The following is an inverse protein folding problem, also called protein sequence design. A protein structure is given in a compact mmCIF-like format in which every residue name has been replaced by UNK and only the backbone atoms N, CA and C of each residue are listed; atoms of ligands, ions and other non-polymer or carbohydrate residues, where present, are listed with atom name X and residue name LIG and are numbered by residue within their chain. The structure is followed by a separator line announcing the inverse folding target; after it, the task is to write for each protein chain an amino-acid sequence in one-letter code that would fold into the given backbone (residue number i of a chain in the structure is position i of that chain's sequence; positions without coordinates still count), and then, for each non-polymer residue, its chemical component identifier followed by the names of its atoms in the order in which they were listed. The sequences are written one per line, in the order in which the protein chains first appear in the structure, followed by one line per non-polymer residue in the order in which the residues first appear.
data_IF_510558378082
#
_entry.id   IF_510558378082
#
_cell.length_a   1.000
_cell.length_b   1.000
_cell.length_c   1.000
_cell.angle_alpha   90.00
_cell.angle_beta   90.00
_cell.angle_gamma   90.00
#
_symmetry.space_group_name_H-M   'P 1'
#
loop_
_entity.id
_entity.type
_entity.pdbx_description
1 polymer ?
#
# COMPACT_ATOMS: atom_id res chain seq x y z
N UNK A 1 -35.27 54.85 22.21
CA UNK A 1 -33.82 54.67 21.63
C UNK A 1 -33.53 53.10 22.40
N UNK A 2 -34.22 52.26 22.66
CA UNK A 2 -33.30 51.08 23.32
C UNK A 2 -34.11 49.63 23.05
N UNK A 3 -34.77 50.23 21.99
CA UNK A 3 -35.08 48.58 21.08
C UNK A 3 -34.38 48.37 19.83
N UNK A 4 -33.32 49.07 19.88
CA UNK A 4 -31.88 48.28 18.49
C UNK A 4 -31.05 47.57 18.98
N UNK A 5 -31.30 47.25 21.03
CA UNK A 5 -30.22 46.17 21.34
C UNK A 5 -30.52 45.20 21.93
N UNK A 6 -31.97 44.81 21.51
CA UNK A 6 -32.59 43.31 21.87
C UNK A 6 -32.44 42.43 21.02
N UNK A 7 -31.56 42.27 20.15
CA UNK A 7 -31.70 41.62 18.89
C UNK A 7 -29.65 41.16 18.70
N UNK A 8 -29.53 41.89 19.57
CA UNK A 8 -27.76 41.45 19.36
C UNK A 8 -27.49 40.08 19.42
N UNK A 9 -27.90 39.09 20.28
CA UNK A 9 -27.72 37.43 20.50
C UNK A 9 -27.48 37.01 19.48
N UNK A 10 -28.26 36.93 18.47
CA UNK A 10 -27.71 35.86 17.31
C UNK A 10 -26.63 36.11 16.40
N UNK A 11 -26.48 37.71 16.32
CA UNK A 11 -25.28 38.81 15.35
C UNK A 11 -23.66 37.85 16.23
N UNK A 12 -24.02 38.20 17.91
CA UNK A 12 -22.72 37.90 18.74
C UNK A 12 -22.65 36.27 18.27
N UNK A 13 -23.21 35.58 18.43
CA UNK A 13 -23.28 33.95 18.34
C UNK A 13 -22.96 33.70 16.54
N UNK A 14 -23.40 34.31 15.94
CA UNK A 14 -23.30 34.15 14.38
C UNK A 14 -21.87 34.76 14.16
N UNK A 15 -21.03 35.50 14.76
CA UNK A 15 -19.98 36.08 14.75
C UNK A 15 -18.95 35.11 14.86
N UNK A 16 -19.08 34.18 16.56
CA UNK A 16 -18.49 33.47 17.32
C UNK A 16 -18.43 31.87 16.19
N UNK A 17 -19.88 32.02 15.81
CA UNK A 17 -19.45 30.75 14.88
C UNK A 17 -18.90 30.61 13.49
N UNK A 18 -18.74 31.73 13.29
CA UNK A 18 -17.70 32.02 12.13
C UNK A 18 -16.58 32.70 12.33
N UNK A 19 -16.01 32.86 13.75
CA UNK A 19 -14.72 32.93 13.90
C UNK A 19 -14.02 31.43 14.45
N UNK A 20 -14.83 30.85 15.38
CA UNK A 20 -14.48 29.11 15.37
C UNK A 20 -14.40 28.42 13.90
N UNK A 21 -15.54 28.41 13.13
CA UNK A 21 -15.21 27.99 11.94
C UNK A 21 -14.12 28.43 10.88
N UNK A 22 -13.53 29.62 11.01
CA UNK A 22 -12.41 30.34 10.65
C UNK A 22 -10.79 29.61 11.39
N UNK A 23 -10.99 29.41 12.68
CA UNK A 23 -9.71 28.80 13.03
C UNK A 23 -8.97 27.48 12.80
N UNK A 24 -10.27 26.83 12.78
CA UNK A 24 -10.36 25.25 12.35
C UNK A 24 -10.20 25.19 10.71
N UNK A 25 -10.83 26.12 10.01
CA UNK A 25 -10.10 26.10 8.49
C UNK A 25 -8.54 26.60 8.85
N UNK A 26 -8.03 27.69 9.30
CA UNK A 26 -6.55 28.26 9.35
C UNK A 26 -5.90 26.50 9.89
N UNK A 27 -6.20 25.56 11.03
CA UNK A 27 -5.63 25.01 11.24
C UNK A 27 -6.03 23.36 10.37
N UNK A 28 -6.80 23.35 9.47
CA UNK A 28 -6.87 22.37 8.49
C UNK A 28 -5.90 22.14 7.15
N UNK A 29 -6.06 23.75 6.84
CA UNK A 29 -5.29 24.17 5.78
C UNK A 29 -4.11 24.57 5.88
N UNK A 30 -3.41 24.78 7.02
CA UNK A 30 -2.02 24.87 7.50
C UNK A 30 -1.52 23.93 8.57
N UNK A 31 -1.96 22.60 8.20
CA UNK A 31 -0.75 21.59 9.17
C UNK A 31 0.47 22.10 9.43
N UNK A 32 1.27 22.06 10.25
CA UNK A 32 2.76 21.63 10.29
C UNK A 32 3.00 20.44 9.22
N UNK A 33 4.71 20.82 8.40
CA UNK A 33 5.03 19.59 7.83
C UNK A 33 6.20 19.13 8.58
N UNK A 34 6.51 17.98 9.25
CA UNK A 34 7.28 17.78 10.28
C UNK A 34 8.79 16.62 9.08
N UNK A 35 9.42 17.65 9.91
CA UNK A 35 10.89 16.68 9.00
C UNK A 35 10.94 14.79 9.37
N UNK A 36 11.22 14.48 8.14
CA UNK A 36 11.18 12.80 7.85
C UNK A 36 12.28 12.11 8.04
N UNK A 37 12.49 11.22 8.66
CA UNK A 37 13.74 10.73 7.86
C UNK A 37 13.78 10.19 6.49
N UNK A 38 14.73 9.90 5.74
CA UNK A 38 14.59 9.80 4.00
C UNK A 38 13.87 10.31 3.34
N UNK A 39 13.41 11.50 3.70
CA UNK A 39 12.58 12.12 2.84
C UNK A 39 12.60 12.27 1.66
N UNK A 40 13.84 12.29 0.78
CA UNK A 40 14.37 12.40 -0.08
C UNK A 40 13.90 10.98 -0.43
N UNK A 41 14.23 9.99 -0.51
CA UNK A 41 14.71 8.64 -1.03
C UNK A 41 12.92 8.05 -0.81
N UNK A 42 12.47 8.02 0.05
CA UNK A 42 10.69 7.90 0.04
C UNK A 42 9.78 8.79 -1.28
N UNK A 43 10.21 9.73 -1.29
CA UNK A 43 10.03 11.12 -1.98
C UNK A 43 10.57 10.65 -3.86
N UNK A 44 11.33 10.23 -3.70
CA UNK A 44 12.05 9.59 -5.11
C UNK A 44 11.24 8.11 -5.55
N UNK A 45 11.37 7.67 -4.50
CA UNK A 45 10.61 6.51 -4.91
C UNK A 45 9.18 6.26 -5.40
N UNK A 46 8.60 7.25 -4.92
CA UNK A 46 6.87 7.13 -4.96
C UNK A 46 7.11 8.11 -6.47
N UNK A 47 7.68 8.87 -6.64
CA UNK A 47 7.75 9.37 -8.16
C UNK A 47 7.82 8.23 -9.14
N UNK A 48 9.66 7.85 -8.89
CA UNK A 48 9.58 6.72 -10.03
C UNK A 48 8.47 5.52 -9.85
N UNK A 49 7.81 4.99 -8.83
CA UNK A 49 6.69 4.39 -8.84
C UNK A 49 5.81 4.47 -9.70
N UNK A 50 5.23 6.02 -9.35
CA UNK A 50 4.27 6.78 -10.19
C UNK A 50 4.48 6.53 -11.86
N UNK A 51 5.78 7.13 -12.33
CA UNK A 51 6.36 6.79 -13.74
C UNK A 51 6.10 4.63 -14.20
N UNK A 52 6.35 4.42 -13.43
CA UNK A 52 6.09 2.83 -13.66
C UNK A 52 5.06 2.56 -14.15
N UNK A 53 3.67 3.06 -13.03
CA UNK A 53 2.47 2.88 -12.93
C UNK A 53 1.82 3.09 -14.63
N UNK A 54 1.96 4.96 -14.77
CA UNK A 54 2.07 5.45 -16.09
C UNK A 54 2.56 4.18 -17.94
N UNK A 55 3.87 3.98 -17.14
CA UNK A 55 4.11 3.43 -18.25
C UNK A 55 3.91 1.72 -18.53
N UNK A 56 2.90 1.34 -17.22
CA UNK A 56 1.73 -0.08 -17.39
C UNK A 56 1.10 0.09 -18.05
N UNK A 57 0.15 1.38 -17.93
CA UNK A 57 -1.10 1.91 -18.44
C UNK A 57 -0.17 2.05 -19.82
N UNK A 58 0.22 2.97 -20.50
CA UNK A 58 0.83 3.09 -21.37
C UNK A 58 0.51 1.69 -22.45
N UNK A 59 1.57 0.22 -21.80
CA UNK A 59 1.86 -0.85 -22.05
C UNK A 59 0.40 -1.45 -22.44
N UNK A 60 -0.79 -1.50 -21.55
CA UNK A 60 -1.48 -2.04 -21.39
C UNK A 60 -2.39 -1.15 -23.27
N UNK A 61 -2.65 -0.61 -23.11
CA UNK A 61 -3.46 0.45 -24.11
C UNK A 61 -2.61 0.15 -25.15
N UNK A 62 -1.15 0.08 -25.30
CA UNK A 62 -0.70 -0.24 -26.69
C UNK A 62 -1.05 -1.77 -27.63
N UNK A 63 -1.56 -2.44 -26.16
CA UNK A 63 -1.61 -4.21 -26.39
C UNK A 63 -3.09 -4.28 -26.96
N UNK A 64 -4.06 -2.56 -27.03
CA UNK A 64 -5.67 -2.90 -26.98
C UNK A 64 -6.62 -4.02 -25.72
N UNK A 65 -5.31 -3.86 -24.77
CA UNK A 65 -6.16 -4.22 -23.86
C UNK A 65 -7.03 -3.41 -22.94
N UNK A 66 -8.43 -4.02 -22.55
CA UNK A 66 -9.43 -3.05 -22.18
C UNK A 66 -9.05 -2.50 -20.64
N UNK A 67 -8.99 -1.54 -20.15
CA UNK A 67 -8.96 -0.90 -18.95
C UNK A 67 -10.62 -0.89 -18.46
N UNK A 68 -10.89 -1.78 -17.44
CA UNK A 68 -12.43 -1.66 -16.66
C UNK A 68 -12.43 -0.20 -16.20
N UNK A 69 -13.50 0.72 -16.28
CA UNK A 69 -13.43 1.69 -15.30
C UNK A 69 -13.81 1.17 -14.05
N UNK A 70 -14.97 -0.45 -14.21
CA UNK A 70 -15.88 -0.54 -12.63
C UNK A 70 -14.49 -1.29 -11.97
N UNK A 71 -13.74 -1.80 -12.79
CA UNK A 71 -12.37 -2.56 -11.94
C UNK A 71 -11.51 -1.70 -11.43
N UNK A 72 -10.97 -1.30 -12.70
CA UNK A 72 -9.84 -0.16 -12.47
C UNK A 72 -10.46 1.58 -12.28
N UNK A 73 -11.08 1.73 -11.07
CA UNK A 73 -11.04 2.98 -11.02
C UNK A 73 -10.41 4.56 -10.89
N UNK A 74 -9.04 3.63 -11.15
CA UNK A 74 -7.81 4.65 -10.97
C UNK A 74 -7.31 4.94 -12.26
N UNK A 75 -7.92 3.95 -13.35
CA UNK A 75 -7.74 4.06 -15.10
C UNK A 75 -6.05 3.54 -14.86
N UNK A 76 -5.15 2.82 -14.17
CA UNK A 76 -4.13 2.40 -13.96
C UNK A 76 -3.37 1.37 -14.62
N UNK A 77 -4.26 0.77 -14.98
CA UNK A 77 -4.04 -0.82 -16.00
C UNK A 77 -3.38 -2.15 -15.08
N UNK A 78 -3.33 -1.41 -13.80
CA UNK A 78 -2.92 -2.72 -12.76
C UNK A 78 -3.75 -3.66 -12.35
N UNK A 79 -5.16 -3.14 -12.31
CA UNK A 79 -6.35 -4.51 -12.11
C UNK A 79 -6.45 -5.37 -13.37
N UNK A 80 -6.32 -6.41 -13.43
CA UNK A 80 -6.79 -7.41 -14.02
C UNK A 80 -8.14 -7.68 -14.03
N UNK A 81 -8.28 -8.87 -14.35
CA UNK A 81 -9.84 -9.94 -14.93
C UNK A 81 -9.99 -10.47 -13.52
N UNK A 82 -11.52 -10.43 -13.27
CA UNK A 82 -12.31 -11.05 -12.20
C UNK A 82 -11.97 -12.24 -12.25
N UNK A 83 -11.59 -13.16 -13.31
CA UNK A 83 -11.43 -14.49 -13.50
C UNK A 83 -10.98 -14.10 -15.00
N UNK A 84 -9.44 -15.46 -15.22
CA UNK A 84 -8.73 -15.86 -16.53
C UNK A 84 -8.77 -17.08 -15.69
N UNK A 85 -8.00 -17.88 -17.04
CA UNK A 85 -7.31 -19.28 -16.91
C UNK A 85 -6.18 -19.35 -16.15
N UNK A 86 -5.48 -17.96 -15.67
CA UNK A 86 -4.21 -18.22 -15.08
C UNK A 86 -4.64 -17.71 -13.62
N UNK A 87 -5.94 -17.35 -13.13
CA UNK A 87 -6.36 -17.04 -11.92
C UNK A 87 -6.16 -18.27 -10.97
N UNK A 88 -5.08 -18.14 -10.03
CA UNK A 88 -5.00 -18.95 -9.15
C UNK A 88 -5.51 -19.40 -7.83
N UNK A 89 -6.22 -18.30 -7.20
CA UNK A 89 -7.16 -18.02 -5.83
C UNK A 89 -8.03 -16.85 -5.91
N UNK A 90 -9.13 -16.38 -5.03
CA UNK A 90 -9.66 -15.62 -4.54
C UNK A 90 -9.17 -14.80 -4.31
N UNK A 91 -9.22 -12.99 -4.69
CA UNK A 91 -8.91 -11.74 -4.73
C UNK A 91 -9.70 -11.01 -3.85
N UNK A 92 -9.69 -10.18 -2.90
CA UNK A 92 -10.26 -9.22 -3.12
C UNK A 92 -10.33 -7.12 -3.55
N UNK A 93 -10.85 -6.83 -4.62
CA UNK A 93 -10.70 -5.92 -5.64
C UNK A 93 -10.27 -5.03 -5.03
N UNK A 94 -10.94 -4.33 -3.74
CA UNK A 94 -10.66 -3.01 -2.61
C UNK A 94 -9.14 -3.40 -2.44
N UNK A 95 -8.97 -4.48 -1.68
CA UNK A 95 -7.10 -3.93 -1.70
C UNK A 95 -6.11 -4.25 -3.13
N UNK A 96 -6.52 -4.44 -3.96
CA UNK A 96 -6.33 -4.52 -5.30
C UNK A 96 -5.68 -2.48 -5.51
N UNK A 97 -7.15 -2.58 -5.93
CA UNK A 97 -7.18 -0.45 -6.03
C UNK A 97 -6.38 -0.15 -4.92
N UNK A 98 -6.62 -0.31 -3.15
CA UNK A 98 -6.04 0.33 -2.73
C UNK A 98 -4.11 0.10 -2.87
N UNK A 99 -3.96 -0.85 -3.56
CA UNK A 99 -2.54 -1.06 -3.75
C UNK A 99 -1.40 -0.26 -5.03
N UNK A 100 -2.81 0.17 -5.74
CA UNK A 100 -2.72 1.73 -6.83
C UNK A 100 -2.41 2.53 -6.09
N UNK A 101 -1.49 2.42 -5.26
CA UNK A 101 -0.50 3.89 -4.49
C UNK A 101 0.90 4.52 -4.94
N UNK A 102 1.79 5.05 -5.76
CA UNK A 102 2.59 4.85 -5.65
C UNK A 102 3.91 5.66 -3.84
N UNK A 103 3.16 5.88 -3.34
CA UNK A 103 3.69 5.80 -1.61
C UNK A 103 3.90 4.43 -1.43
N UNK A 104 3.29 3.63 -1.51
CA UNK A 104 3.45 2.18 -1.30
C UNK A 104 5.17 2.03 -1.45
N UNK A 105 6.05 2.89 -2.09
CA UNK A 105 7.82 3.03 -2.35
C UNK A 105 8.19 3.11 -0.95
N UNK A 106 7.49 4.59 -0.75
CA UNK A 106 7.94 5.20 0.71
C UNK A 106 7.78 4.23 1.84
N UNK A 107 6.79 3.88 1.51
CA UNK A 107 6.23 2.80 2.91
C UNK A 107 7.42 1.50 2.89
N UNK A 108 7.69 0.67 1.34
CA UNK A 108 8.86 -0.12 1.24
C UNK A 108 10.07 0.52 2.21
N UNK A 109 10.57 1.66 1.45
CA UNK A 109 11.53 2.21 2.38
C UNK A 109 12.01 2.44 3.77
N UNK A 110 10.55 2.86 4.51
CA UNK A 110 10.21 2.68 5.48
C UNK A 110 10.71 1.67 6.27
N UNK A 111 10.17 0.45 5.58
CA UNK A 111 10.07 -0.63 6.11
C UNK A 111 11.69 -1.14 6.21
N UNK A 112 12.53 -1.06 5.10
CA UNK A 112 13.79 -1.83 5.25
C UNK A 112 14.80 -0.89 6.05
N UNK A 113 14.57 0.56 6.26
CA UNK A 113 15.23 1.32 7.35
C UNK A 113 14.61 0.91 8.19
N UNK A 114 13.94 0.85 8.98
CA UNK A 114 13.68 0.20 10.04
C UNK A 114 14.28 -1.44 10.73
N UNK A 115 14.00 -2.08 9.56
CA UNK A 115 15.41 -3.78 9.78
C UNK A 115 16.80 -3.37 9.95
N UNK A 116 17.00 -1.58 9.55
CA UNK A 116 18.55 -1.51 9.82
C UNK A 116 19.30 -1.67 8.51
N UNK A 117 18.29 -1.83 7.08
CA UNK A 117 19.52 -2.26 6.15
C UNK A 117 19.93 -1.09 5.40
N UNK A 118 21.07 -1.77 4.64
CA UNK A 118 21.90 -0.78 4.28
C UNK A 118 22.42 -1.04 2.84
N UNK A 119 22.77 0.21 2.07
CA UNK A 119 23.15 -0.10 0.85
C UNK A 119 24.18 -1.16 0.30
N UNK A 120 23.87 -2.11 -0.69
CA UNK A 120 24.75 -2.92 -0.63
C UNK A 120 24.24 -4.48 0.10
N UNK A 121 23.04 -4.43 1.33
CA UNK A 121 22.62 -5.33 1.65
C UNK A 121 21.81 -6.42 0.74
N UNK A 122 21.94 -7.90 1.34
CA UNK A 122 21.25 -8.40 0.34
C UNK A 122 19.21 -9.21 0.89
N UNK A 123 18.97 -8.85 0.06
CA UNK A 123 17.32 -9.43 0.51
C UNK A 123 17.06 -10.36 -0.18
N UNK A 124 16.13 -11.52 0.30
CA UNK A 124 15.49 -12.49 -0.37
C UNK A 124 14.00 -12.25 -0.55
N UNK A 125 13.27 -11.98 -1.49
CA UNK A 125 11.79 -12.12 -2.05
C UNK A 125 11.03 -12.72 -2.72
N UNK A 126 10.36 -13.78 -1.91
CA UNK A 126 9.26 -14.07 -2.77
C UNK A 126 7.83 -13.34 -3.45
N UNK A 127 7.64 -13.26 -4.50
CA UNK A 127 6.86 -12.11 -5.29
C UNK A 127 5.28 -13.32 -6.12
N UNK A 128 4.53 -12.64 -5.93
CA UNK A 128 3.33 -13.33 -6.95
C UNK A 128 3.02 -12.56 -7.98
N UNK A 129 2.05 -12.38 -9.13
CA UNK A 129 1.55 -11.37 -9.70
C UNK A 129 0.34 -10.63 -8.86
N UNK A 130 -0.25 -11.58 -7.78
CA UNK A 130 -1.27 -11.41 -7.62
C UNK A 130 -1.50 -9.67 -7.12
N UNK A 131 -0.05 -8.90 -6.42
CA UNK A 131 -0.04 -7.67 -6.10
C UNK A 131 0.65 -6.42 -7.11
N UNK A 132 0.13 -6.28 -8.35
CA UNK A 132 1.76 -6.06 -9.27
C UNK A 132 2.38 -4.41 -9.32
N UNK A 133 1.30 -3.57 -8.50
CA UNK A 133 1.36 -2.12 -7.72
C UNK A 133 1.89 -2.62 -6.79
N UNK A 134 2.28 -3.74 -6.00
CA UNK A 134 3.56 -3.26 -4.75
C UNK A 134 4.54 -4.65 -5.10
N UNK A 135 4.33 -4.89 -5.96
CA UNK A 135 5.56 -5.57 -6.70
C UNK A 135 7.09 -4.32 -7.48
N UNK A 136 5.63 -3.44 -7.72
CA UNK A 136 6.42 -2.44 -8.70
C UNK A 136 7.01 -1.70 -7.62
N UNK A 137 6.59 -0.79 -6.62
CA UNK A 137 6.70 -0.21 -5.77
C UNK A 137 8.43 -0.92 -4.61
N UNK A 138 8.29 -2.25 -4.55
CA UNK A 138 8.91 -3.19 -3.92
C UNK A 138 10.43 -2.47 -4.93
N UNK A 139 10.24 -2.98 -6.04
CA UNK A 139 11.43 -3.32 -7.33
C UNK A 139 12.12 -1.84 -6.91
N UNK A 140 10.80 -0.72 -6.87
CA UNK A 140 11.55 0.69 -6.74
C UNK A 140 12.52 1.62 -5.57
N UNK A 141 11.57 0.55 -4.47
CA UNK A 141 12.38 0.99 -3.29
C UNK A 141 13.39 0.45 -3.09
N UNK A 142 13.47 -1.23 -3.61
CA UNK A 142 14.75 -1.73 -3.34
C UNK A 142 15.85 -1.07 -4.62
N UNK A 143 16.05 -0.71 -5.39
CA UNK A 143 16.40 0.12 -6.04
C UNK A 143 17.27 1.29 -5.77
N UNK A 144 16.23 1.90 -4.94
CA UNK A 144 16.44 3.43 -4.72
C UNK A 144 17.43 3.12 -3.13
N UNK A 145 17.26 2.28 -2.56
CA UNK A 145 18.18 1.99 -1.39
C UNK A 145 19.21 1.13 -1.86
N UNK A 146 19.63 0.60 -3.01
CA UNK A 146 20.74 0.13 -3.60
C UNK A 146 20.78 -1.18 -2.76
N UNK A 147 19.75 -2.07 -2.71
CA UNK A 147 19.54 -3.18 -1.87
C UNK A 147 20.00 -4.53 -3.23
N UNK A 148 20.62 -5.39 -2.89
CA UNK A 148 20.77 -6.40 -3.69
C UNK A 148 19.46 -7.59 -3.80
N UNK A 149 18.68 -8.07 -4.71
CA UNK A 149 17.43 -8.36 -4.70
C UNK A 149 18.16 -9.78 -5.09
N UNK A 150 17.49 -10.78 -4.27
CA UNK A 150 17.60 -12.48 -4.75
C UNK A 150 16.13 -12.92 -4.35
N UNK A 151 15.11 -12.47 -5.74
CA UNK A 151 13.96 -12.34 -6.15
C UNK A 151 13.35 -13.86 -6.66
N UNK A 152 12.13 -14.59 -5.99
CA UNK A 152 11.79 -15.86 -7.27
C UNK A 152 10.21 -15.54 -7.00
N UNK A 153 9.88 -15.21 -8.56
CA UNK A 153 8.08 -15.02 -8.55
C UNK A 153 7.30 -16.03 -9.24
N UNK A 154 6.49 -16.09 -8.66
CA UNK A 154 5.17 -16.94 -9.16
C UNK A 154 4.49 -16.12 -10.63
N UNK A 155 4.16 -16.40 -11.60
CA UNK A 155 3.54 -16.13 -12.55
C UNK A 155 2.47 -15.97 -12.35
N UNK A 156 1.69 -17.27 -11.87
CA UNK A 156 0.20 -16.78 -11.43
C UNK A 156 0.22 -15.77 -10.74
N UNK A 157 -1.82 -15.15 -10.71
CA UNK A 157 -2.09 -14.71 -9.54
C UNK A 157 -3.83 -14.56 -9.30
N UNK A 158 -3.80 -14.15 -8.12
CA UNK A 158 -4.79 -14.20 -7.79
C UNK A 158 -6.07 -13.45 -8.75
N UNK A 159 -7.35 -13.39 -8.07
CA UNK A 159 -8.53 -12.72 -8.93
C UNK A 159 -7.48 -11.08 -9.52
N UNK A 160 -8.00 -10.26 -10.01
CA UNK A 160 -7.36 -8.80 -10.02
C UNK A 160 -5.91 -8.39 -9.76
N UNK A 161 -5.18 -9.11 -10.23
CA UNK A 161 -4.03 -9.10 -10.17
C UNK A 161 -3.38 -9.03 -11.37
N UNK A 162 -2.02 -9.66 -11.87
CA UNK A 162 -1.28 -9.85 -13.25
C UNK A 162 -1.89 -10.50 -13.76
N UNK A 163 -3.56 -11.20 -13.80
CA UNK A 163 -3.59 -12.36 -14.19
C UNK A 163 -4.37 -12.28 -15.96
N UNK A 164 -4.00 -11.68 -16.09
CA UNK A 164 -4.94 -10.95 -17.96
C UNK A 164 -3.57 -11.86 -18.77
N UNK A 165 -4.25 -12.97 -19.88
CA UNK A 165 -3.47 -13.73 -20.05
C UNK A 165 -2.30 -12.96 -21.53
N UNK A 166 -2.77 -11.93 -21.64
CA UNK A 166 -1.51 -11.56 -22.39
C UNK A 166 -0.79 -10.34 -21.90
N UNK A 167 -0.67 -10.29 -20.62
CA UNK A 167 0.10 -9.54 -20.02
C UNK A 167 0.25 -9.75 -19.08
N UNK A 168 0.95 -11.46 -17.83
CA UNK A 168 1.08 -11.71 -16.96
C UNK A 168 2.33 -11.08 -16.43
N UNK A 169 2.48 -11.17 -15.10
CA UNK A 169 3.56 -10.65 -13.95
C UNK A 169 5.03 -10.91 -14.98
N UNK A 170 5.77 -11.58 -15.78
CA UNK A 170 6.62 -12.09 -16.11
C UNK A 170 6.83 -10.94 -17.61
N UNK A 171 5.75 -10.62 -17.83
CA UNK A 171 5.59 -9.64 -18.85
C UNK A 171 5.86 -8.07 -18.44
N UNK A 172 5.23 -7.84 -17.21
CA UNK A 172 5.25 -6.78 -16.50
C UNK A 172 7.03 -6.22 -15.99
N UNK A 173 7.06 -7.22 -15.52
CA UNK A 173 8.36 -7.20 -15.32
C UNK A 173 9.39 -7.19 -15.70
N UNK A 174 9.59 -7.90 -16.90
CA UNK A 174 11.00 -7.88 -18.21
C UNK A 174 11.04 -6.37 -18.69
N UNK A 175 9.64 -6.18 -19.12
CA UNK A 175 8.94 -4.78 -19.65
C UNK A 175 9.94 -3.27 -19.06
N UNK A 176 9.39 -3.30 -17.36
CA UNK A 176 10.05 -2.37 -17.27
C UNK A 176 11.64 -1.84 -16.30
N UNK A 177 11.89 -3.30 -16.45
CA UNK A 177 13.45 -3.90 -16.73
C UNK A 177 14.46 -3.04 -17.43
N UNK A 178 13.91 -3.72 -18.96
CA UNK A 178 14.33 -3.48 -20.32
C UNK A 178 14.12 -1.67 -20.52
N UNK A 179 13.14 -1.13 -19.99
CA UNK A 179 13.36 0.37 -19.72
C UNK A 179 14.36 0.76 -18.43
N UNK A 180 14.27 0.06 -17.84
CA UNK A 180 15.68 1.04 -17.42
C UNK A 180 14.90 1.40 -16.17
N UNK A 181 13.46 0.85 -15.30
CA UNK A 181 12.24 1.49 -14.42
C UNK A 181 12.85 0.99 -12.93
N UNK A 182 13.16 -0.43 -13.53
CA UNK A 182 13.71 -0.97 -12.49
C UNK A 182 14.98 -1.59 -12.92
N UNK A 183 16.09 -1.75 -11.71
CA UNK A 183 17.86 -2.25 -12.19
C UNK A 183 17.58 -3.85 -12.12
N UNK A 184 16.47 -4.41 -11.24
CA UNK A 184 17.10 -5.64 -11.01
C UNK A 184 15.75 -6.30 -11.13
N UNK A 185 15.26 -7.78 -11.28
CA UNK A 185 14.44 -8.36 -11.93
C UNK A 185 14.66 -9.99 -11.24
N UNK A 186 13.59 -10.73 -11.21
CA UNK A 186 13.33 -11.93 -10.78
C UNK A 186 14.76 -12.86 -11.19
N UNK A 187 15.27 -13.84 -10.42
CA UNK A 187 16.23 -14.93 -10.83
C UNK A 187 15.58 -15.96 -11.25
N UNK A 188 14.45 -16.55 -10.52
CA UNK A 188 13.44 -17.39 -10.92
C UNK A 188 12.37 -16.92 -11.41
N UNK A 189 11.59 -17.91 -12.02
CA UNK A 189 10.20 -17.62 -11.83
C UNK A 189 9.62 -19.19 -11.59
N UNK A 190 8.57 -19.25 -10.99
CA UNK A 190 7.56 -20.37 -10.68
C UNK A 190 6.50 -20.55 -11.46
N UNK A 191 5.51 -21.34 -11.71
CA UNK A 191 3.91 -21.02 -12.46
C UNK A 191 3.35 -20.85 -10.85
N UNK A 192 3.63 -20.97 -9.86
CA UNK A 192 2.52 -20.62 -8.72
C UNK A 192 1.62 -21.61 -8.23
N UNK A 193 0.60 -20.56 -7.71
CA UNK A 193 -0.83 -21.25 -7.07
C UNK A 193 -0.13 -22.34 -5.85
N UNK A 194 -1.31 -23.08 -5.50
CA UNK A 194 -1.15 -24.66 -5.01
C UNK A 194 -0.19 -25.42 -5.09
N UNK A 195 0.88 -25.65 -4.09
CA UNK A 195 2.35 -26.53 -4.62
C UNK A 195 2.81 -25.82 -5.21
N UNK A 196 2.92 -24.44 -5.99
CA UNK A 196 3.76 -24.19 -7.12
C UNK A 196 3.49 -24.83 -8.61
N UNK A 197 2.68 -25.95 -8.72
CA UNK A 197 2.62 -26.42 -9.83
C UNK A 197 0.98 -25.95 -10.06
N UNK A 198 0.47 -25.12 -9.81
CA UNK A 198 -0.69 -24.83 -10.63
C UNK A 198 -1.60 -25.18 -10.10
N UNK A 199 -1.91 -25.99 -9.36
CA UNK A 199 -3.02 -26.89 -8.61
C UNK A 199 -4.56 -26.35 -9.06
N UNK A 200 -5.42 -26.78 -9.55
CA UNK A 200 -6.44 -26.31 -10.28
C UNK A 200 -6.08 -25.61 -11.62
N UNK A 201 -5.52 -25.00 -12.05
CA UNK A 201 -5.26 -24.26 -13.61
C UNK A 201 -5.77 -25.28 -14.45
N UNK A 202 -6.27 -24.94 -16.00
CA UNK A 202 -6.39 -25.94 -16.77
C UNK A 202 -4.88 -25.40 -17.43
N UNK A 203 -4.83 -26.86 -18.51
CA UNK A 203 -3.65 -27.21 -19.15
C UNK A 203 -3.40 -25.58 -20.00
N UNK A 204 -4.36 -25.38 -20.67
CA UNK A 204 -4.16 -23.85 -21.62
C UNK A 204 -3.81 -22.97 -20.22
N UNK A 205 -4.11 -22.42 -19.52
CA UNK A 205 -3.84 -21.70 -18.23
C UNK A 205 -2.18 -22.32 -18.20
N UNK A 206 -1.68 -23.17 -17.76
CA UNK A 206 -0.32 -23.68 -17.28
C UNK A 206 0.47 -23.36 -18.86
N UNK A 207 0.25 -23.48 -19.71
CA UNK A 207 0.99 -23.39 -21.53
C UNK A 207 0.77 -22.04 -21.16
N UNK A 208 0.28 -20.57 -20.79
CA UNK A 208 -0.09 -19.53 -21.02
C UNK A 208 1.28 -19.12 -19.95
N UNK A 209 1.23 -19.53 -18.49
CA UNK A 209 2.16 -18.88 -18.05
C UNK A 209 3.93 -19.26 -18.26
N UNK A 210 3.78 -20.61 -18.78
CA UNK A 210 5.05 -21.11 -19.43
C UNK A 210 5.43 -20.55 -20.47
N UNK A 211 4.72 -20.09 -21.59
CA UNK A 211 5.51 -19.43 -22.71
C UNK A 211 5.65 -18.13 -21.77
N UNK A 212 4.80 -17.21 -20.69
CA UNK A 212 5.05 -15.99 -20.40
C UNK A 212 6.52 -16.02 -19.98
N UNK A 213 6.51 -16.98 -18.94
CA UNK A 213 7.89 -16.86 -18.20
C UNK A 213 9.14 -17.40 -19.57
N UNK A 214 9.23 -18.46 -20.47
CA UNK A 214 9.96 -18.56 -21.60
C UNK A 214 10.52 -17.19 -22.18
N UNK A 215 9.07 -17.05 -22.80
CA UNK A 215 9.34 -15.83 -23.44
C UNK A 215 9.72 -14.24 -23.11
N UNK A 216 9.70 -14.31 -21.98
CA UNK A 216 10.35 -13.50 -21.19
C UNK A 216 12.36 -13.24 -20.44
N UNK A 217 12.60 -14.42 -20.91
CA UNK A 217 13.81 -15.12 -20.60
C UNK A 217 14.03 -15.42 -18.69
N UNK A 218 12.94 -15.80 -18.04
CA UNK A 218 13.15 -16.21 -16.76
C UNK A 218 13.70 -17.29 -16.42
N UNK A 219 14.56 -17.67 -15.84
CA UNK A 219 14.47 -19.48 -15.82
C UNK A 219 13.47 -19.91 -14.50
N UNK A 220 13.08 -20.96 -15.29
CA UNK A 220 11.85 -21.59 -15.01
C UNK A 220 12.30 -22.45 -13.83
N UNK A 221 11.64 -22.31 -12.49
CA UNK A 221 11.87 -22.92 -11.03
C UNK A 221 10.77 -23.91 -11.34
N UNK A 222 10.73 -25.49 -11.37
CA UNK A 222 10.09 -26.53 -11.18
C UNK A 222 9.86 -26.83 -10.10
N UNK A 223 8.82 -27.78 -10.22
CA UNK A 223 8.60 -28.11 -8.21
C UNK A 223 7.06 -29.29 -9.05
N UNK A 224 8.02 -30.42 -7.87
CA UNK A 224 7.11 -31.93 -7.15
C UNK A 224 6.32 -31.68 -6.80
N UNK A 225 6.82 -31.51 -5.82
CA UNK A 225 5.98 -31.20 -4.59
C UNK A 225 6.26 -29.71 -3.96
N UNK A 226 5.15 -29.65 -2.81
CA UNK A 226 5.62 -28.40 -1.76
C UNK A 226 6.69 -27.97 -1.33
N UNK A 227 7.68 -29.59 -0.40
CA UNK A 227 8.91 -29.70 0.10
C UNK A 227 9.67 -29.54 -1.32
N UNK A 228 10.02 -29.78 -2.29
CA UNK A 228 10.48 -29.46 -3.75
C UNK A 228 10.76 -27.80 -3.81
N UNK A 229 10.08 -27.31 -3.82
CA UNK A 229 9.79 -26.10 -4.38
C UNK A 229 10.27 -25.26 -2.86
N UNK A 230 10.34 -25.85 -1.88
CA UNK A 230 10.74 -25.18 -0.57
C UNK A 230 12.34 -25.19 -0.60
N UNK A 231 12.48 -26.63 -0.65
CA UNK A 231 13.90 -26.73 -0.16
C UNK A 231 14.65 -25.72 -2.17
N UNK A 232 14.30 -26.25 -3.30
CA UNK A 232 14.79 -25.05 -4.16
C UNK A 232 14.74 -23.74 -4.27
N UNK A 233 14.14 -23.07 -3.56
CA UNK A 233 13.97 -21.66 -3.46
C UNK A 233 14.63 -21.71 -2.12
N UNK A 234 15.21 -21.96 -0.98
CA UNK A 234 15.93 -22.04 0.10
C UNK A 234 17.33 -21.95 -0.73
N UNK A 235 17.62 -23.18 -1.34
CA UNK A 235 19.23 -23.27 -2.13
C UNK A 235 19.25 -21.89 -2.84
N UNK A 236 18.78 -21.48 -3.64
CA UNK A 236 18.66 -20.06 -4.44
C UNK A 236 19.08 -19.11 -3.46
N UNK A 237 18.23 -18.94 -2.34
CA UNK A 237 17.87 -17.76 -1.34
C UNK A 237 19.46 -17.70 -0.69
N UNK A 238 20.08 -19.36 -0.24
CA UNK A 238 21.49 -19.34 0.61
C UNK A 238 22.22 -19.11 -0.23
N UNK A 239 22.31 -18.71 -1.78
CA UNK A 239 23.58 -18.18 -2.35
C UNK A 239 24.55 -16.96 -1.96
N UNK A 240 23.71 -16.25 -0.79
CA UNK A 240 24.37 -14.80 -0.22
C UNK A 240 23.72 -14.94 0.94
N UNK A 241 24.83 -14.13 1.85
CA UNK A 241 24.35 -13.56 3.10
C UNK A 241 22.07 -12.83 3.28
N UNK A 242 21.78 -13.26 3.45
CA UNK A 242 20.19 -12.11 3.24
C UNK A 242 20.14 -11.91 4.83
N UNK A 243 19.98 -10.91 4.87
CA UNK A 243 19.48 -9.73 6.01
C UNK A 243 17.87 -9.51 6.33
N UNK A 244 17.13 -9.88 4.99
CA UNK A 244 15.66 -9.77 5.58
C UNK A 244 14.79 -10.25 4.30
N UNK A 245 14.06 -11.24 4.56
CA UNK A 245 12.94 -11.85 3.66
C UNK A 245 11.97 -11.32 3.17
N UNK A 246 11.55 -10.93 1.83
CA UNK A 246 10.26 -10.00 2.10
C UNK A 246 9.16 -11.11 1.06
N UNK A 247 7.51 -11.09 1.69
CA UNK A 247 6.73 -11.59 0.95
C UNK A 247 5.72 -10.69 0.59
N UNK A 248 5.31 -11.14 -1.28
CA UNK A 248 4.21 -10.06 -1.25
C UNK A 248 3.55 -10.92 -2.01
N UNK A 249 1.93 -10.98 -1.86
CA UNK A 249 1.09 -11.75 -2.51
C UNK A 249 0.78 -12.97 -2.31
N UNK A 250 2.10 -14.07 -1.30
CA UNK A 250 2.20 -14.93 -0.56
C UNK A 250 1.52 -15.96 -1.44
N UNK A 251 2.74 -16.35 -2.07
CA UNK A 251 2.23 -18.33 -2.56
C UNK A 251 2.06 -18.81 -1.65
N UNK A 252 1.17 -20.27 -1.73
CA UNK A 252 1.63 -21.05 -0.72
C UNK A 252 3.26 -21.85 -0.03
N UNK A 253 4.04 -21.77 -0.52
CA UNK A 253 5.58 -21.98 -0.47
C UNK A 253 6.38 -20.99 0.64
N UNK A 254 5.33 -19.55 -0.50
CA UNK A 254 5.91 -18.22 0.25
C UNK A 254 5.75 -18.13 2.17
N UNK A 255 4.53 -18.50 2.26
CA UNK A 255 3.47 -18.42 3.55
C UNK A 255 2.81 -19.41 4.06
N UNK A 256 3.11 -20.75 3.67
CA UNK A 256 1.83 -21.51 3.93
C UNK A 256 0.54 -21.40 3.20
N UNK A 257 -0.26 -22.41 3.71
CA UNK A 257 -1.23 -22.98 2.94
C UNK A 257 -2.51 -21.71 3.35
N UNK A 258 -3.56 -21.30 2.66
CA UNK A 258 -4.68 -20.12 3.08
C UNK A 258 -5.31 -20.80 4.06
N UNK A 259 -5.30 -21.49 4.83
CA UNK A 259 -5.73 -21.72 6.34
C UNK A 259 -4.73 -21.20 7.23
N UNK A 260 -3.81 -21.61 7.37
CA UNK A 260 -2.44 -20.94 8.30
C UNK A 260 -2.26 -19.24 8.05
N UNK A 261 -2.47 -18.67 6.51
CA UNK A 261 -2.10 -17.64 6.75
C UNK A 261 -2.35 -16.43 7.71
N UNK A 262 -3.96 -16.50 8.25
CA UNK A 262 -4.19 -15.91 9.42
C UNK A 262 -3.33 -15.87 10.57
N UNK A 263 -2.22 -16.47 10.86
CA UNK A 263 -1.72 -17.05 11.66
C UNK A 263 -0.29 -15.90 11.80
N UNK A 264 -0.02 -15.40 10.81
CA UNK A 264 1.42 -14.89 10.05
C UNK A 264 0.55 -13.23 10.75
N UNK A 265 1.85 -12.66 10.96
CA UNK A 265 2.11 -11.36 11.35
C UNK A 265 2.09 -10.73 10.42
N UNK A 266 1.81 -9.53 10.36
CA UNK A 266 1.50 -8.39 9.01
C UNK A 266 2.42 -7.50 9.31
N UNK A 267 3.39 -7.06 8.42
CA UNK A 267 4.37 -5.91 8.35
C UNK A 267 5.66 -6.80 8.98
N UNK A 268 6.65 -5.96 9.21
CA UNK A 268 7.66 -6.88 9.68
C UNK A 268 7.78 -7.38 10.72
N UNK A 269 8.02 -8.75 11.26
CA UNK A 269 7.99 -9.82 11.96
C UNK A 269 9.52 -10.23 12.16
N UNK A 270 9.76 -9.63 13.51
CA UNK A 270 10.90 -10.44 13.97
C UNK A 270 11.28 -11.64 14.60
N UNK A 271 12.02 -12.13 14.77
CA UNK A 271 11.64 -13.68 15.37
C UNK A 271 11.67 -13.91 17.07
N UNK A 272 11.97 -12.79 18.09
CA UNK A 272 11.07 -12.87 18.96
C UNK A 272 9.22 -13.47 18.87
N UNK A 273 8.71 -13.58 18.06
CA UNK A 273 7.35 -14.63 17.83
C UNK A 273 8.30 -16.06 18.52
N UNK A 274 8.54 -16.20 19.34
CA UNK A 274 8.78 -17.78 19.80
C UNK A 274 7.56 -19.01 19.86
N UNK A 275 6.14 -17.81 20.05
CA UNK A 275 4.67 -19.08 20.60
C UNK A 275 4.32 -19.03 19.17
N UNK A 276 4.14 -18.47 18.21
CA UNK A 276 3.24 -19.03 16.99
C UNK A 276 3.65 -19.95 16.11
N UNK A 277 2.90 -21.26 16.23
CA UNK A 277 2.75 -22.14 15.77
C UNK A 277 2.75 -22.01 13.82
N UNK A 278 3.61 -21.37 13.64
CA UNK A 278 3.57 -21.16 12.09
C UNK A 278 3.60 -22.41 11.03
N UNK A 279 2.42 -22.50 9.69
CA UNK A 279 3.25 -23.47 8.75
C UNK A 279 4.42 -23.58 8.18
N UNK A 280 4.75 -24.06 7.73
CA UNK A 280 6.13 -24.67 6.93
C UNK A 280 5.93 -23.77 5.86
N UNK A 281 6.91 -22.73 5.37
CA UNK A 281 7.39 -21.92 4.67
C UNK A 281 8.38 -21.03 4.72
N UNK A 282 8.72 -20.61 3.52
CA UNK A 282 10.06 -20.02 3.48
C UNK A 282 10.18 -18.35 4.89
N UNK A 283 9.51 -18.29 4.88
CA UNK A 283 8.78 -16.89 6.29
C UNK A 283 9.09 -17.78 7.44
N UNK A 284 8.27 -19.00 7.95
CA UNK A 284 9.14 -19.96 8.95
C UNK A 284 10.14 -19.93 8.79
N UNK A 285 10.63 -20.54 8.22
CA UNK A 285 12.15 -20.68 7.87
C UNK A 285 13.61 -19.53 8.08
N UNK A 286 13.06 -18.62 7.45
CA UNK A 286 14.04 -17.43 8.46
C UNK A 286 13.34 -16.84 9.40
N UNK A 287 12.26 -16.77 10.23
CA UNK A 287 12.11 -16.55 11.06
C UNK A 287 12.60 -17.06 12.36
N UNK A 288 13.07 -18.63 11.94
CA UNK A 288 14.13 -19.73 12.71
C UNK A 288 15.29 -19.47 12.41
N UNK A 289 15.86 -18.69 11.78
CA UNK A 289 17.04 -18.62 11.47
C UNK A 289 17.17 -17.10 11.97
N UNK A 290 16.18 -16.14 12.41
CA UNK A 290 16.41 -15.30 13.38
C UNK A 290 16.84 -13.88 12.16
N UNK A 291 16.27 -14.01 11.19
CA UNK A 291 16.28 -12.97 9.83
C UNK A 291 15.25 -12.40 10.26
N UNK A 292 14.79 -11.19 10.27
CA UNK A 292 13.56 -10.23 10.16
C UNK A 292 12.53 -10.93 8.87
N UNK A 293 11.22 -10.69 8.50
CA UNK A 293 10.35 -10.99 7.40
C UNK A 293 9.35 -10.11 7.59
N UNK A 294 9.62 -9.45 6.12
CA UNK A 294 8.62 -7.90 5.83
C UNK A 294 7.65 -8.91 5.15
N UNK A 295 6.45 -9.10 6.19
CA UNK A 295 5.02 -9.99 5.51
C UNK A 295 4.33 -8.44 4.48
N UNK A 296 3.93 -8.24 3.61
CA UNK A 296 3.33 -7.24 2.88
C UNK A 296 1.53 -7.76 2.53
N UNK A 297 1.13 -7.34 4.31
CA UNK A 297 -0.47 -8.23 4.25
C UNK A 297 -1.18 -6.40 4.62
N UNK A 298 -2.30 -6.67 4.17
CA UNK A 298 -3.41 -5.94 5.07
C UNK A 298 -3.54 -4.63 3.91
N UNK A 299 -3.24 -4.42 2.66
CA UNK A 299 -3.28 -3.17 1.87
C UNK A 299 -4.26 -2.12 2.59
N UNK A 300 -5.13 -2.84 2.53
CA UNK A 300 -6.36 -1.41 2.76
C UNK A 300 -6.25 -0.64 4.18
N UNK A 301 -5.39 -1.72 5.27
CA UNK A 301 -5.18 -1.03 6.48
C UNK A 301 -3.44 -0.29 6.99
N UNK A 302 -2.47 -0.18 5.85
CA UNK A 302 -1.75 0.16 5.31
C UNK A 302 -1.92 1.33 4.93
N UNK A 303 -2.49 1.53 3.59
CA UNK A 303 -3.35 2.56 2.87
C UNK A 303 -3.88 3.56 3.73
N UNK A 304 -4.91 3.17 4.66
CA UNK A 304 -5.67 4.27 5.65
C UNK A 304 -4.47 4.44 6.69
N UNK A 305 -3.80 3.63 7.51
CA UNK A 305 -2.93 4.38 8.32
C UNK A 305 -1.82 5.48 7.78
N UNK A 306 -1.40 5.30 6.31
CA UNK A 306 -0.98 6.04 5.72
C UNK A 306 -1.51 7.62 5.47
N UNK A 307 -2.83 7.55 5.79
CA UNK A 307 -3.77 8.19 5.16
C UNK A 307 -3.07 8.69 3.36
N UNK A 308 -3.22 7.48 2.62
CA UNK A 308 -2.67 7.47 1.16
C UNK A 308 -4.47 8.23 0.82
N UNK A 309 -4.32 9.06 -0.40
CA UNK A 309 -5.37 9.74 -0.91
C UNK A 309 -5.60 9.47 -2.25
N UNK A 310 -6.78 9.36 -2.95
CA UNK A 310 -7.27 8.67 -3.67
C UNK A 310 -8.14 9.30 -4.70
N UNK A 311 -7.86 9.42 -5.70
CA UNK A 311 -8.36 10.24 -6.96
C UNK A 311 -9.40 9.43 -7.81
N UNK A 312 -10.72 9.33 -8.09
CA UNK A 312 -11.46 8.65 -9.40
C UNK A 312 -10.72 8.96 -10.76
N UNK A 313 -10.32 8.33 -11.66
CA UNK A 313 -10.21 8.65 -13.24
C UNK A 313 -8.75 8.66 -13.28
N UNK A 314 -7.10 8.83 -12.01
CA UNK A 314 -6.20 8.63 -12.41
C UNK A 314 -5.40 8.26 -11.20
N UNK A 315 -4.65 7.67 -11.67
CA UNK A 315 -3.76 7.36 -10.27
C UNK A 315 -3.18 8.34 -9.40
N UNK A 316 -2.88 8.07 -8.22
CA UNK A 316 -2.82 9.22 -7.39
C UNK A 316 -1.16 9.85 -7.44
N UNK A 317 -1.29 11.20 -7.07
CA UNK A 317 -0.10 11.83 -7.38
C UNK A 317 1.15 11.39 -6.01
N UNK A 318 2.70 11.28 -6.43
CA UNK A 318 3.47 10.92 -5.44
C UNK A 318 3.13 12.36 -4.50
N UNK A 319 3.50 11.54 -3.04
CA UNK A 319 3.41 12.60 -1.89
C UNK A 319 2.66 12.86 -1.32
N UNK A 320 1.55 12.26 -1.40
CA UNK A 320 -0.08 12.55 -1.14
C UNK A 320 -0.69 11.74 0.23
N UNK A 321 0.53 10.75 0.84
CA UNK A 321 0.83 10.34 2.12
C UNK A 321 1.34 11.11 3.04
N UNK A 322 1.09 10.17 4.22
CA UNK A 322 1.84 11.17 5.45
C UNK A 322 2.90 10.31 5.51
N UNK A 323 3.18 9.18 4.92
CA UNK A 323 4.56 8.34 4.77
C UNK A 323 5.79 9.34 4.38
N UNK A 324 5.75 10.37 3.51
CA UNK A 324 6.40 11.06 2.92
C UNK A 324 5.84 13.01 3.66
N UNK A 325 4.88 13.07 4.08
CA UNK A 325 4.75 14.52 4.48
C UNK A 325 3.42 14.09 5.20
N UNK A 326 4.10 14.11 6.36
CA UNK A 326 3.31 13.99 8.15
C UNK A 326 2.82 15.25 8.56
N UNK A 327 1.32 15.28 8.12
CA UNK A 327 0.51 16.58 8.55
C UNK A 327 0.55 16.51 10.39
N UNK A 328 0.91 17.54 11.07
CA UNK A 328 0.03 17.73 12.32
C UNK A 328 -0.33 18.66 12.68
N UNK A 329 -1.92 18.64 13.24
CA UNK A 329 -1.56 19.84 13.77
C UNK A 329 -1.09 20.49 14.17
N UNK A 330 -0.65 21.86 14.72
CA UNK A 330 -0.03 22.95 14.95
C UNK A 330 -0.50 22.98 16.67
N UNK A 331 -0.19 22.21 17.30
CA UNK A 331 -0.95 22.20 18.44
C UNK A 331 -0.77 23.24 19.21
N UNK A 332 0.46 24.17 19.29
CA UNK A 332 0.40 25.68 19.62
C UNK A 332 -0.29 26.95 19.10
N UNK A 333 -0.58 26.61 17.92
CA UNK A 333 -1.69 27.50 17.26
C UNK A 333 -3.19 27.27 17.56
N UNK A 334 -3.19 25.48 17.99
CA UNK A 334 -4.48 25.51 18.13
C UNK A 334 -4.94 25.99 19.73
N UNK A 335 -4.23 25.90 20.36
CA UNK A 335 -4.24 26.31 22.11
C UNK A 335 -4.30 27.89 22.30
N UNK A 336 -3.23 28.30 20.95
CA UNK A 336 -3.91 30.31 20.93
C UNK A 336 -5.42 30.62 20.19
N UNK A 337 -5.44 29.59 19.09
CA UNK A 337 -6.94 29.79 18.59
C UNK A 337 -8.06 29.70 20.36
N UNK A 338 -7.41 28.72 20.73
CA UNK A 338 -8.64 27.97 21.98
C UNK A 338 -8.68 29.48 22.48
N UNK A 339 -7.46 29.87 23.44
CA UNK A 339 -7.44 30.89 24.35
C UNK A 339 -8.14 32.15 23.55
N UNK A 340 -7.86 32.43 22.51
CA UNK A 340 -8.73 33.62 21.87
C UNK A 340 -10.04 33.84 21.64
N UNK A 341 -10.29 32.59 21.21
CA UNK A 341 -12.08 31.94 21.40
C UNK A 341 -12.38 32.34 22.54
N UNK A 342 -11.71 31.86 23.68
CA UNK A 342 -12.64 31.44 24.86
C UNK A 342 -12.60 33.34 25.67
N UNK A 343 -11.39 33.88 25.48
CA UNK A 343 -11.69 35.41 25.57
C UNK A 343 -12.47 36.56 24.83
N UNK A 344 -12.63 36.09 23.36
CA UNK A 344 -13.70 36.51 22.91
C UNK A 344 -15.49 35.91 23.51
N UNK A 345 -15.50 34.90 23.81
CA UNK A 345 -16.56 34.40 24.25
C UNK A 345 -16.85 35.39 25.77
N UNK A 346 -15.51 35.34 26.30
CA UNK A 346 -15.99 36.64 27.65
C UNK A 346 -16.31 37.66 27.43
N UNK A 347 -15.90 38.57 26.56
CA UNK A 347 -15.87 39.96 26.04
C UNK A 347 -17.29 40.06 25.79
N UNK A 348 -17.46 39.36 24.92
CA UNK A 348 -18.89 39.19 24.27
C UNK A 348 -19.87 38.80 25.28
N UNK A 349 -20.01 38.00 26.42
CA UNK A 349 -20.77 37.33 26.77
C UNK A 349 -21.65 38.55 27.64
N UNK A 350 -20.81 39.75 27.78
CA UNK A 350 -21.92 40.71 28.33
C UNK A 350 -23.21 41.42 27.63
N UNK A 351 -23.10 40.93 25.97
CA UNK A 351 -23.82 41.17 24.85
C UNK A 351 -24.75 39.95 24.75
N UNK A 352 -24.67 39.29 25.22
CA UNK A 352 -25.73 38.14 25.14
C UNK A 352 -27.16 37.41 26.14
N UNK A 353 -27.61 38.15 25.87
CA UNK A 353 -28.94 38.37 26.46
C UNK A 353 -29.52 36.88 27.15
N UNK A 354 -29.26 36.65 28.42
CA UNK A 354 -29.87 35.16 28.59
C UNK A 354 -31.63 35.19 29.06
N UNK A 355 -32.42 36.21 28.85
CA UNK A 355 -33.47 36.51 29.19
C UNK A 355 -33.98 36.66 28.18
N UNK A 356 -34.83 35.26 27.27
CA UNK A 356 -36.32 35.29 26.88
C UNK A 356 -36.89 34.41 28.03
N UNK A 357 -37.21 35.04 28.88
CA UNK A 357 -38.29 34.30 29.93
C UNK A 357 -39.70 35.40 29.03
N UNK A 358 -39.95 34.44 28.26
CA UNK A 358 -41.76 34.73 27.91
C UNK A 358 -42.22 34.72 29.15
N UNK A 359 -42.73 35.55 29.85
CA UNK A 359 -44.41 35.37 30.49
C UNK A 359 -45.17 34.95 29.79
N UNK A 360 -45.38 33.78 30.46
CA UNK A 360 -46.83 33.51 30.24
C UNK A 360 -48.05 34.07 31.00
N UNK A 361 -48.61 34.76 30.10
CA UNK A 361 -49.84 35.34 30.60
C UNK A 361 -50.45 35.24 31.43
N UNK A 362 -50.46 35.51 32.54
CA UNK A 362 -52.25 35.00 33.25
C UNK A 362 -53.15 34.59 32.38
N UNK A 363 -53.83 33.34 32.78
CA UNK A 363 -55.07 32.54 33.11
C UNK A 363 -55.93 33.93 33.35
N UNK A 364 -56.95 34.30 32.57
CA UNK A 364 -57.66 35.60 32.62
C UNK A 364 -58.89 34.06 33.00
N UNK A 365 -59.43 34.61 34.99
CA UNK A 365 -60.65 33.66 34.84
C UNK A 365 -61.65 34.19 34.02
#
# INVERSE_FOLDING_TARGET
MNRFFKNKTWFVLLFLNIVSVGFIAILEFFPLILPVTNLKEKYEASQKTYKAFLKIKELKLSKKIQIDPKLDSYLSGLIGLEISPVTSSAGKLSAKQASIHPDFAAWFVDRFQKTGLKKGDTIAAGISGSFPALNVAFWVAADIMELKVISISSATSSQYGANDPELLWPDIENLLYKEKIIFQKSVFMSTGGISDSGIGLGKKGRELIWTSIRKNGYKYLSSDSFEDSLLKRMDVYNSYPVALYVNIGGGTVSSGTSLSKKQIPKGVVLSEVESIELPDSILKTYLGLKIPVLHVSGVEMISKESNMKYSLGKISEPGTSDLIFPKKYNRWLAGFFFVLLSSLIWILSTWISLSDHTKEDTILL
#
